data_IF_670977726745
#
_entry.id   IF_670977726745
#
_cell.length_a   1.000
_cell.length_b   1.000
_cell.length_c   1.000
_cell.angle_alpha   90.00
_cell.angle_beta   90.00
_cell.angle_gamma   90.00
#
_symmetry.space_group_name_H-M   'P 1'
#
loop_
_entity.id
_entity.type
_entity.pdbx_description
1 polymer ?
#
# COMPACT_ATOMS: atom_id res chain seq x y z
N UNK A 1 -7.12 3.21 35.67
CA UNK A 1 -6.36 4.63 35.49
C UNK A 1 -7.51 5.86 34.44
N UNK A 2 -8.04 5.40 33.74
CA UNK A 2 -8.70 5.83 32.71
C UNK A 2 -10.66 6.02 32.92
N UNK A 3 -10.66 4.83 33.74
CA UNK A 3 -11.54 4.12 33.39
C UNK A 3 -12.67 3.75 32.77
N UNK A 4 -11.80 3.69 31.40
CA UNK A 4 -12.30 3.43 29.82
C UNK A 4 -12.80 1.79 29.61
N UNK A 5 -13.98 1.93 28.97
CA UNK A 5 -14.07 0.40 28.94
C UNK A 5 -13.65 0.07 27.41
N UNK A 6 -12.75 -0.74 27.00
CA UNK A 6 -12.44 -0.67 25.78
C UNK A 6 -11.40 -2.51 25.29
N UNK A 7 -12.40 -2.88 24.49
CA UNK A 7 -11.57 -3.96 24.70
C UNK A 7 -10.25 -3.52 23.37
N UNK A 8 -9.60 -4.97 23.28
CA UNK A 8 -8.12 -4.96 22.50
C UNK A 8 -7.92 -4.62 21.15
N UNK A 9 -9.01 -5.03 20.08
CA UNK A 9 -9.34 -4.96 19.16
C UNK A 9 -9.54 -3.35 19.21
N UNK A 10 -10.37 -2.42 20.02
CA UNK A 10 -10.81 -1.26 19.66
C UNK A 10 -9.99 -0.21 20.45
N UNK A 11 -8.48 -0.93 20.82
CA UNK A 11 -7.81 0.09 21.57
C UNK A 11 -6.89 -0.12 20.51
N UNK A 12 -6.32 -1.25 19.88
CA UNK A 12 -5.04 -1.43 19.12
C UNK A 12 -5.35 -2.81 18.00
N UNK A 13 -6.76 -2.91 17.51
CA UNK A 13 -6.70 -3.91 16.58
C UNK A 13 -6.08 -3.11 14.82
N UNK A 14 -6.07 -4.18 13.98
CA UNK A 14 -5.71 -3.97 12.78
C UNK A 14 -5.88 -2.88 11.99
N UNK A 15 -7.01 -2.92 12.49
CA UNK A 15 -8.00 -1.33 11.51
C UNK A 15 -7.50 -0.15 12.06
N UNK A 16 -7.76 0.19 13.51
CA UNK A 16 -7.13 1.48 14.56
C UNK A 16 -5.93 1.70 13.78
N UNK A 17 -4.82 0.39 14.18
CA UNK A 17 -3.48 0.76 13.60
C UNK A 17 -2.87 1.50 12.04
N UNK A 18 -4.35 0.54 10.79
CA UNK A 18 -3.90 1.13 9.40
C UNK A 18 -4.57 2.72 9.27
N UNK A 19 -5.88 2.95 9.80
CA UNK A 19 -6.81 4.01 9.50
C UNK A 19 -6.65 5.15 10.59
N UNK A 20 -6.36 5.19 11.87
CA UNK A 20 -6.32 6.14 12.66
C UNK A 20 -4.50 6.45 12.95
N UNK A 21 -4.05 5.61 13.70
CA UNK A 21 -2.82 5.78 14.47
C UNK A 21 -1.56 6.04 13.92
N UNK A 22 -1.73 5.91 12.26
CA UNK A 22 -0.50 5.75 12.06
C UNK A 22 0.63 4.79 12.09
N UNK A 23 0.29 4.26 12.78
CA UNK A 23 1.54 2.38 13.20
C UNK A 23 1.22 1.81 11.94
N UNK A 24 0.56 1.19 11.16
CA UNK A 24 0.69 -0.01 10.15
C UNK A 24 0.49 0.43 8.94
N UNK A 25 1.39 0.44 8.19
CA UNK A 25 1.02 0.38 6.75
C UNK A 25 0.19 -0.30 5.72
N UNK A 26 -0.40 -1.43 6.68
CA UNK A 26 -1.44 -2.29 5.55
C UNK A 26 -1.75 -3.28 6.66
N UNK A 27 -3.25 -4.18 6.42
CA UNK A 27 -3.58 -5.15 7.11
C UNK A 27 -4.32 -6.04 5.85
N UNK A 28 -4.50 -7.18 6.18
CA UNK A 28 -4.09 -8.29 4.86
C UNK A 28 -5.26 -9.31 5.93
N UNK A 29 -6.46 -10.31 5.18
CA UNK A 29 -7.37 -10.58 6.01
C UNK A 29 -6.98 -11.97 6.77
N UNK A 30 -5.71 -12.91 6.70
CA UNK A 30 -5.47 -13.98 7.04
C UNK A 30 -3.56 -13.85 6.84
N UNK A 31 -3.13 -14.73 7.59
CA UNK A 31 -1.39 -14.86 7.71
C UNK A 31 -1.13 -15.30 6.05
N UNK A 32 -1.76 -16.06 5.63
CA UNK A 32 -1.36 -16.80 4.15
C UNK A 32 -1.41 -15.53 3.45
N UNK A 33 -2.29 -15.06 3.25
CA UNK A 33 -2.20 -13.19 2.30
C UNK A 33 -1.10 -12.29 2.36
N UNK A 34 -1.00 -12.44 4.05
CA UNK A 34 -0.14 -11.32 4.51
C UNK A 34 1.51 -12.25 4.25
N UNK A 35 1.60 -13.45 4.50
CA UNK A 35 3.30 -13.52 3.76
C UNK A 35 2.99 -13.71 2.37
N UNK A 36 1.95 -14.06 1.59
CA UNK A 36 2.46 -13.80 -0.08
C UNK A 36 2.82 -11.83 -0.56
N UNK A 37 1.80 -11.18 0.37
CA UNK A 37 2.24 -9.91 0.26
C UNK A 37 3.58 -9.21 0.59
N UNK A 38 4.33 -9.96 1.66
CA UNK A 38 4.92 -9.57 2.29
C UNK A 38 6.45 -10.19 1.01
N UNK A 39 6.09 -11.11 0.67
CA UNK A 39 7.34 -11.56 0.20
C UNK A 39 7.04 -10.72 -2.00
N UNK A 40 5.94 -10.67 -1.98
CA UNK A 40 5.58 -9.61 -2.99
C UNK A 40 6.81 -8.00 -2.60
N UNK A 41 6.66 -7.64 -1.64
CA UNK A 41 7.08 -6.11 -0.84
C UNK A 41 8.78 -6.94 -1.04
N UNK A 42 8.87 -7.61 -0.55
CA UNK A 42 10.10 -7.88 -1.13
C UNK A 42 11.20 -7.74 -1.99
N UNK A 43 10.64 -8.56 -3.15
CA UNK A 43 11.00 -8.45 -4.65
C UNK A 43 10.69 -7.18 -5.46
N UNK A 44 10.33 -5.94 -4.30
CA UNK A 44 10.22 -4.57 -5.10
C UNK A 44 11.86 -3.75 -4.73
N UNK A 45 12.19 -4.52 -2.95
CA UNK A 45 13.32 -3.83 -2.46
C UNK A 45 14.60 -4.48 -2.35
N UNK A 46 15.33 -3.53 -2.59
CA UNK A 46 17.22 -3.40 -2.21
C UNK A 46 17.47 -4.83 -0.80
N UNK A 47 18.61 -5.37 -1.58
CA UNK A 47 18.97 -6.34 -0.33
C UNK A 47 19.98 -5.17 0.63
N UNK A 48 20.04 -4.42 0.78
CA UNK A 48 20.53 -3.74 1.62
C UNK A 48 21.28 -1.68 0.70
N UNK A 49 21.06 -1.22 1.45
CA UNK A 49 21.22 0.81 1.51
C UNK A 49 22.69 0.62 0.25
N UNK A 50 23.24 -0.20 0.08
CA UNK A 50 24.42 -0.17 -0.98
C UNK A 50 23.94 -0.97 -2.07
N UNK A 51 23.26 -1.90 -2.55
CA UNK A 51 22.81 -2.50 -2.86
C UNK A 51 21.73 -1.85 -4.40
N UNK A 52 21.64 -2.08 -5.66
CA UNK A 52 21.00 -1.20 -6.84
C UNK A 52 19.53 -2.41 -6.49
N UNK A 53 18.49 -1.43 -7.06
CA UNK A 53 17.32 -2.28 -6.78
C UNK A 53 17.33 -3.54 -7.89
N UNK A 54 16.70 -4.03 -7.45
CA UNK A 54 16.18 -5.74 -8.14
C UNK A 54 15.69 -5.33 -9.99
N UNK A 55 16.34 -5.80 -10.75
CA UNK A 55 15.45 -5.95 -11.90
C UNK A 55 15.56 -7.41 -12.06
N UNK A 56 14.10 -7.20 -13.06
CA UNK A 56 12.78 -7.81 -13.51
C UNK A 56 12.68 -7.64 -15.18
N UNK A 57 12.44 -9.29 -15.55
CA UNK A 57 11.85 -9.14 -17.37
C UNK A 57 10.58 -8.26 -17.10
N UNK A 58 10.51 -7.16 -18.15
CA UNK A 58 9.30 -6.72 -18.00
C UNK A 58 8.80 -6.98 -19.91
N UNK A 59 7.63 -7.22 -19.60
CA UNK A 59 6.78 -7.44 -20.56
C UNK A 59 5.98 -6.56 -21.46
N UNK A 60 6.33 -5.32 -20.88
CA UNK A 60 5.45 -4.15 -21.16
C UNK A 60 6.58 -3.71 -22.31
N UNK A 61 5.80 -2.29 -23.05
CA UNK A 61 6.50 -0.88 -24.00
C UNK A 61 6.55 0.22 -23.04
N UNK A 62 8.03 0.12 -23.47
CA UNK A 62 8.13 1.28 -22.15
C UNK A 62 7.77 2.84 -23.27
N UNK A 63 7.45 2.59 -24.68
CA UNK A 63 7.01 3.83 -25.16
C UNK A 63 5.42 3.39 -25.73
N UNK A 64 4.58 2.88 -24.78
CA UNK A 64 3.18 2.62 -25.23
C UNK A 64 2.85 4.36 -25.12
N UNK A 65 1.72 4.12 -25.87
CA UNK A 65 0.73 5.97 -25.69
C UNK A 65 -0.39 5.32 -24.87
N UNK A 66 -0.94 5.72 -24.27
CA UNK A 66 -2.41 5.30 -23.42
C UNK A 66 -3.23 6.93 -23.28
N UNK A 67 -3.81 6.65 -24.26
CA UNK A 67 -4.97 7.71 -24.67
C UNK A 67 -5.93 8.08 -23.76
N UNK A 68 -6.24 7.31 -22.43
CA UNK A 68 -7.08 7.76 -21.78
C UNK A 68 -6.31 8.79 -20.60
N UNK A 69 -5.55 8.99 -20.36
CA UNK A 69 -4.83 9.71 -19.39
C UNK A 69 -5.24 11.57 -19.95
N UNK A 70 -5.35 11.70 -21.35
CA UNK A 70 -6.04 12.56 -21.89
C UNK A 70 -7.20 13.48 -21.45
N UNK A 71 -7.93 12.49 -20.81
CA UNK A 71 -9.05 12.66 -20.13
C UNK A 71 -9.49 12.51 -18.28
N UNK A 72 -7.76 11.99 -17.95
CA UNK A 72 -8.48 11.71 -16.48
C UNK A 72 -8.48 13.16 -15.77
N UNK A 73 -8.40 13.68 -16.04
CA UNK A 73 -8.78 15.43 -15.14
C UNK A 73 -9.79 16.15 -15.60
N UNK A 74 -11.02 16.03 -14.90
CA UNK A 74 -11.58 16.56 -15.32
C UNK A 74 -12.03 18.17 -15.48
N UNK A 75 -12.79 18.66 -16.25
CA UNK A 75 -12.97 20.18 -16.57
C UNK A 75 -13.28 20.91 -15.30
N UNK A 76 -13.94 20.30 -14.38
CA UNK A 76 -14.68 20.65 -13.27
C UNK A 76 -13.73 21.22 -12.54
N UNK A 77 -12.73 22.07 -11.56
CA UNK A 77 -11.57 22.13 -10.65
C UNK A 77 -12.25 21.62 -9.45
N UNK A 78 -13.60 21.67 -9.17
CA UNK A 78 -14.29 21.46 -8.07
C UNK A 78 -13.98 19.51 -8.32
N UNK A 79 -13.96 19.12 -9.16
CA UNK A 79 -14.45 17.13 -8.85
C UNK A 79 -12.92 16.10 -9.10
N UNK A 80 -12.75 15.93 -7.87
CA UNK A 80 -11.91 15.20 -8.30
C UNK A 80 -11.72 13.79 -9.09
N UNK A 81 -10.68 13.04 -9.29
CA UNK A 81 -10.04 12.33 -9.94
C UNK A 81 -9.01 11.14 -9.05
#
# INVERSE_FOLDING_TARGET
>A
VTNETVTAEELGGARVHTSKSSVADGSFENDVEALLQVRRLIDFLPANNTAGVPEWPSFDVPDRVDTSLDTLVPDNPNKPY
#
